data_IF_014032851187
#
_entry.id   IF_014032851187
#
_cell.length_a   1.000
_cell.length_b   1.000
_cell.length_c   1.000
_cell.angle_alpha   90.00
_cell.angle_beta   90.00
_cell.angle_gamma   90.00
#
_symmetry.space_group_name_H-M   'P 1'
#
loop_
_entity.id
_entity.type
_entity.pdbx_description
1 polymer ?
#
# COMPACT_ATOMS: atom_id res chain seq x y z
N UNK A 1 4.98 -12.63 -14.57
CA UNK A 1 4.45 -11.89 -13.97
C UNK A 1 5.32 -11.01 -13.33
N UNK A 2 6.20 -9.56 -13.34
CA UNK A 2 7.33 -9.44 -12.69
C UNK A 2 7.21 -8.44 -11.66
N UNK A 3 8.27 -8.60 -10.39
CA UNK A 3 8.22 -8.10 -9.52
C UNK A 3 7.94 -6.82 -9.30
N UNK A 4 8.09 -5.81 -10.22
CA UNK A 4 7.75 -4.57 -10.71
C UNK A 4 6.44 -3.70 -10.52
N UNK A 5 5.25 -4.88 -11.10
CA UNK A 5 4.35 -4.52 -10.90
C UNK A 5 3.99 -4.55 -9.30
N UNK A 6 4.35 -5.78 -9.11
CA UNK A 6 4.25 -5.55 -7.20
C UNK A 6 4.39 -4.78 -6.40
N UNK A 7 5.26 -4.17 -6.85
CA UNK A 7 5.86 -2.61 -6.33
C UNK A 7 5.20 -1.44 -6.49
N UNK A 8 4.59 -1.89 -7.51
CA UNK A 8 4.06 -0.75 -8.37
C UNK A 8 2.19 -0.41 -7.04
N UNK A 9 1.95 -1.62 -7.09
CA UNK A 9 0.50 -1.96 -5.76
C UNK A 9 1.06 -1.68 -4.85
N UNK A 10 2.19 -2.24 -4.28
CA UNK A 10 2.37 -1.81 -2.96
C UNK A 10 2.31 0.02 -2.60
N UNK A 11 3.34 0.98 -3.48
CA UNK A 11 2.97 1.47 -3.64
C UNK A 11 1.93 2.47 -3.69
N UNK A 12 0.88 2.24 -4.27
CA UNK A 12 -0.16 2.80 -4.39
C UNK A 12 -1.13 2.83 -3.65
N UNK A 13 -1.26 1.28 -2.55
CA UNK A 13 -2.17 1.25 -1.29
C UNK A 13 -1.19 1.80 -0.50
N UNK A 14 -0.03 2.46 -0.82
CA UNK A 14 0.82 3.08 0.74
C UNK A 14 0.58 4.56 0.58
N UNK A 15 0.27 4.98 -0.63
CA UNK A 15 -0.24 6.51 -1.15
C UNK A 15 -1.75 6.45 -0.78
N UNK A 16 -2.08 5.58 -0.95
CA UNK A 16 -3.76 5.80 -1.06
C UNK A 16 -4.24 5.65 0.77
N UNK A 17 -3.35 5.06 1.83
CA UNK A 17 -3.20 5.30 2.89
C UNK A 17 -2.83 6.42 3.56
N UNK A 18 -1.86 7.50 2.94
CA UNK A 18 -0.85 8.12 3.51
C UNK A 18 -2.00 9.66 3.07
N UNK A 19 -3.02 9.61 2.03
CA UNK A 19 -3.97 10.55 1.78
C UNK A 19 -5.31 10.31 2.55
N UNK A 20 -5.44 9.02 2.93
CA UNK A 20 -7.13 8.65 3.59
C UNK A 20 -6.88 8.23 4.93
N UNK A 21 -5.74 7.34 5.46
CA UNK A 21 -5.90 7.08 6.69
C UNK A 21 -5.58 7.42 7.86
N UNK A 22 -7.06 7.88 8.44
CA UNK A 22 -6.91 8.82 9.91
C UNK A 22 -7.65 7.88 10.55
N UNK A 23 -7.08 6.68 10.37
CA UNK A 23 -7.31 5.59 11.66
C UNK A 23 -9.00 4.77 11.15
N UNK A 24 -9.70 5.28 10.18
CA UNK A 24 -11.24 4.85 10.77
C UNK A 24 -11.97 4.79 8.86
N UNK A 25 -10.92 4.11 8.08
CA UNK A 25 -11.06 3.68 6.71
C UNK A 25 -11.68 2.39 6.80
N UNK A 26 -13.43 2.38 6.33
CA UNK A 26 -14.29 1.66 6.39
C UNK A 26 -14.11 0.73 4.94
N UNK A 27 -13.48 1.50 4.09
CA UNK A 27 -13.48 0.78 2.43
C UNK A 27 -11.92 0.32 2.02
N UNK A 28 -11.86 -0.54 0.89
CA UNK A 28 -11.26 -1.53 0.63
C UNK A 28 -10.78 -0.68 -0.72
N UNK A 29 -9.22 -0.10 -0.74
CA UNK A 29 -8.78 0.77 -1.85
C UNK A 29 -9.26 0.52 -3.23
N UNK A 30 -9.72 1.58 -4.14
CA UNK A 30 -9.89 0.96 -5.75
C UNK A 30 -8.80 1.49 -5.98
N UNK A 31 -7.77 0.60 -6.79
CA UNK A 31 -6.77 1.00 -7.84
C UNK A 31 -6.88 0.38 -9.23
N UNK A 32 -6.47 1.31 -9.79
CA UNK A 32 -7.47 1.07 -11.47
C UNK A 32 -6.27 0.19 -11.93
N UNK A 33 -6.35 -0.89 -12.78
CA UNK A 33 -5.57 -1.83 -13.51
C UNK A 33 -5.71 -3.13 -12.61
N UNK A 34 -6.08 -3.47 -11.21
CA UNK A 34 -5.85 -4.34 -10.25
C UNK A 34 -7.30 -4.47 -10.07
N UNK A 35 -7.52 -5.94 -9.99
CA UNK A 35 -8.91 -6.65 -9.04
C UNK A 35 -8.72 -6.50 -7.48
N UNK A 36 -9.97 -6.04 -6.65
CA UNK A 36 -10.26 -6.43 -5.30
C UNK A 36 -9.57 -7.62 -4.50
N UNK A 37 -9.29 -8.14 -5.25
CA UNK A 37 -8.35 -9.63 -4.92
C UNK A 37 -6.69 -9.27 -4.80
N UNK A 38 -6.45 -8.56 -6.00
CA UNK A 38 -4.73 -8.34 -5.55
C UNK A 38 -5.08 -7.39 -4.75
N UNK A 39 -5.80 -6.08 -4.63
CA UNK A 39 -5.80 -5.81 -3.70
C UNK A 39 -5.77 -6.14 -1.96
N UNK A 40 -6.77 -6.57 -2.13
CA UNK A 40 -6.41 -7.42 -0.81
C UNK A 40 -5.44 -8.55 -0.45
N UNK A 41 -4.86 -8.73 -1.25
CA UNK A 41 -3.64 -9.91 -1.13
C UNK A 41 -2.32 -9.01 -0.58
N UNK A 42 -2.70 -7.38 -1.53
CA UNK A 42 -1.30 -6.66 -0.55
C UNK A 42 -1.18 -5.82 0.60
N UNK A 43 -2.31 -5.68 0.43
CA UNK A 43 -2.92 -4.92 1.88
C UNK A 43 -2.29 -6.46 2.71
N UNK A 44 -2.61 -7.34 2.98
CA UNK A 44 -1.97 -8.50 4.29
C UNK A 44 -0.72 -8.40 4.02
N UNK A 45 -0.41 -8.27 2.66
CA UNK A 45 1.34 -8.36 2.36
C UNK A 45 1.87 -6.88 3.12
N UNK A 46 1.60 -5.83 3.29
CA UNK A 46 1.67 -4.79 3.54
C UNK A 46 1.35 -4.53 5.07
N UNK A 47 0.28 -5.15 6.13
CA UNK A 47 0.33 -5.38 6.89
C UNK A 47 1.41 -6.43 7.48
N UNK A 48 2.06 -7.28 7.28
CA UNK A 48 2.31 -8.49 7.95
C UNK A 48 4.33 -8.15 7.48
N UNK A 49 4.16 -7.03 6.42
CA UNK A 49 5.76 -6.38 6.33
C UNK A 49 5.81 -5.49 7.83
N UNK A 50 4.99 -5.14 8.61
CA UNK A 50 4.90 -3.96 9.13
C UNK A 50 4.81 -2.49 8.52
N UNK A 51 3.86 -2.69 7.00
CA UNK A 51 4.07 -1.14 6.92
C UNK A 51 2.96 -0.30 6.96
N UNK A 52 1.55 -1.09 7.14
CA UNK A 52 0.30 -0.22 7.61
C UNK A 52 -0.18 -1.33 8.84
N UNK A 53 -0.81 -0.38 10.02
CA UNK A 53 -1.88 -1.26 10.13
C UNK A 53 -3.64 -1.30 9.39
N UNK A 54 -3.86 -2.85 9.84
CA UNK A 54 -5.05 -2.92 8.81
C UNK A 54 -6.04 -3.50 9.53
N UNK A 55 -7.57 -3.37 9.35
CA UNK A 55 -8.43 -4.12 9.88
C UNK A 55 -9.44 -5.42 9.12
N UNK A 56 -8.81 -6.59 8.45
CA UNK A 56 -9.15 -7.63 7.46
C UNK A 56 -8.59 -6.37 6.32
N UNK A 57 -9.44 -6.17 5.30
CA UNK A 57 -8.59 -5.54 3.77
C UNK A 57 -8.97 -3.93 4.22
N UNK A 58 -8.87 -3.70 5.33
CA UNK A 58 -9.82 -1.90 5.21
C UNK A 58 -7.93 -1.51 5.95
N UNK A 59 -7.17 -0.96 5.34
CA UNK A 59 -6.32 -0.28 5.67
C UNK A 59 -6.39 1.02 6.17
N UNK A 60 -5.46 1.53 7.46
CA UNK A 60 -6.35 2.56 8.56
C UNK A 60 -5.39 3.90 8.66
N UNK A 61 -3.91 2.91 8.79
CA UNK A 61 -2.96 4.12 8.64
C UNK A 61 -1.53 3.59 8.54
N UNK A 62 -0.37 4.69 8.44
CA UNK A 62 0.47 3.86 7.73
C UNK A 62 1.67 3.36 8.89
N UNK A 63 2.35 2.69 9.11
CA UNK A 63 3.55 2.71 10.29
C UNK A 63 4.74 3.55 10.29
N UNK A 64 5.78 3.99 10.82
CA UNK A 64 6.93 4.84 10.36
C UNK A 64 7.92 3.85 9.42
N UNK A 65 7.79 2.32 9.55
CA UNK A 65 8.04 1.43 8.14
C UNK A 65 7.73 1.46 7.33
N UNK A 66 6.74 1.95 7.04
CA UNK A 66 5.64 2.55 6.14
C UNK A 66 5.88 3.45 5.44
N UNK A 67 5.87 4.87 6.03
CA UNK A 67 6.43 5.94 5.71
C UNK A 67 7.95 5.94 4.89
N UNK A 68 8.87 5.22 5.59
CA UNK A 68 10.13 5.18 5.10
C UNK A 68 10.28 4.28 4.00
N UNK A 69 9.36 3.23 3.81
CA UNK A 69 9.39 2.30 2.68
C UNK A 69 8.94 2.89 1.34
N UNK A 70 8.00 3.84 1.37
CA UNK A 70 6.91 4.86 0.47
C UNK A 70 7.54 6.12 0.06
N UNK A 71 8.43 6.54 0.54
CA UNK A 71 9.91 7.30 0.30
C UNK A 71 10.93 6.66 -0.43
N UNK A 72 11.57 5.73 -0.15
CA UNK A 72 12.52 4.68 -0.81
C UNK A 72 11.70 4.83 -2.28
N UNK A 73 10.58 3.73 -2.30
CA UNK A 73 9.52 3.42 -3.23
C UNK A 73 9.69 5.49 -4.07
N UNK A 74 9.65 5.75 -3.78
CA UNK A 74 9.26 7.57 -4.80
C UNK A 74 10.81 7.49 -4.85
N UNK A 75 11.94 7.53 -4.61
CA UNK A 75 13.32 7.68 -4.58
C UNK A 75 14.06 6.67 -5.91
N UNK A 76 13.47 5.21 -5.60
CA UNK A 76 13.72 4.83 -6.95
C UNK A 76 12.87 4.71 -7.98
N UNK A 77 12.04 5.43 -7.96
CA UNK A 77 11.14 6.18 -9.09
C UNK A 77 11.98 6.92 -9.83
N UNK A 78 12.88 7.75 -9.68
CA UNK A 78 13.84 8.70 -10.56
C UNK A 78 14.54 7.64 -11.60
N UNK A 79 14.11 7.49 -12.72
CA UNK A 79 15.13 7.18 -13.91
C UNK A 79 16.09 8.75 -14.01
N UNK A 80 17.05 7.71 -13.95
CA UNK A 80 18.14 8.32 -14.94
C UNK A 80 18.39 7.20 -16.07
#
# INVERSE_FOLDING_TARGET
MGMKRYMQLIRAILQYVECHGNGQSMCQPEIDGYTPAQVSYHIELCKQAGYIWADGPFPQTLTWAGHNALDDLRKGGSVH
#
